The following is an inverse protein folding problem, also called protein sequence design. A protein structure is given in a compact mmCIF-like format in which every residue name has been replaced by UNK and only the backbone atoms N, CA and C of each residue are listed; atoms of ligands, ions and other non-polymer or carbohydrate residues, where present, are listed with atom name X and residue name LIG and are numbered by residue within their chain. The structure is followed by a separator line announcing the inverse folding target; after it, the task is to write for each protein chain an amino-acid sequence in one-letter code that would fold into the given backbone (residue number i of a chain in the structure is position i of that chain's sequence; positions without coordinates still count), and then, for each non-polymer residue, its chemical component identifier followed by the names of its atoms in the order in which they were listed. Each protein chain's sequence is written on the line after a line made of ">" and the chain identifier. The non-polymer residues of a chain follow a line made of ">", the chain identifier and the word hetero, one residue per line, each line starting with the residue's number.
data_IF_839335764271
#
_entry.id   IF_839335764271
#
_cell.length_a   1.000
_cell.length_b   1.000
_cell.length_c   1.000
_cell.angle_alpha   90.00
_cell.angle_beta   90.00
_cell.angle_gamma   90.00
#
_symmetry.space_group_name_H-M   'P 1'
#
loop_
_entity.id
_entity.type
_entity.pdbx_description
1 polymer ?
2 polymer ?
3 non-polymer ?
4 water ?
#
# COMPACT_ATOMS: atom_id res chain seq x y z
N UNK A 13 -26.93 -20.93 -12.29
CA UNK A 13 -25.86 -20.72 -11.29
C UNK A 13 -26.33 -19.95 -10.07
N UNK A 14 -26.91 -18.77 -10.29
CA UNK A 14 -27.38 -17.94 -9.19
C UNK A 14 -28.70 -17.27 -9.45
N UNK A 15 -29.01 -16.26 -8.65
CA UNK A 15 -30.26 -15.51 -8.74
C UNK A 15 -30.03 -14.16 -8.07
N UNK A 16 -31.08 -13.34 -8.06
CA UNK A 16 -31.07 -12.09 -7.32
C UNK A 16 -31.79 -12.32 -6.00
N UNK A 17 -31.20 -11.83 -4.90
CA UNK A 17 -31.91 -11.80 -3.63
C UNK A 17 -31.69 -10.43 -2.99
N UNK A 18 -32.57 -10.10 -2.04
CA UNK A 18 -32.39 -8.85 -1.33
C UNK A 18 -31.09 -8.81 -0.56
N UNK A 19 -30.64 -9.97 -0.06
CA UNK A 19 -29.39 -9.98 0.70
C UNK A 19 -28.19 -9.88 -0.22
N UNK A 20 -28.26 -10.51 -1.39
CA UNK A 20 -27.15 -10.38 -2.34
C UNK A 20 -27.06 -8.96 -2.89
N UNK A 21 -28.20 -8.34 -3.19
CA UNK A 21 -28.18 -6.94 -3.58
C UNK A 21 -27.55 -6.08 -2.49
N UNK A 22 -27.84 -6.41 -1.23
CA UNK A 22 -27.22 -5.68 -0.12
C UNK A 22 -25.72 -5.93 -0.06
N UNK A 23 -25.30 -7.18 -0.24
CA UNK A 23 -23.87 -7.47 -0.28
C UNK A 23 -23.17 -6.64 -1.36
N UNK A 24 -23.81 -6.48 -2.51
CA UNK A 24 -23.15 -5.81 -3.62
C UNK A 24 -23.13 -4.29 -3.42
N UNK A 25 -24.29 -3.71 -3.12
CA UNK A 25 -24.41 -2.26 -3.14
C UNK A 25 -24.12 -1.60 -1.80
N UNK A 26 -24.05 -2.37 -0.72
CA UNK A 26 -23.70 -1.85 0.60
C UNK A 26 -22.36 -2.38 1.07
N UNK A 27 -22.22 -3.70 1.15
CA UNK A 27 -21.03 -4.26 1.79
C UNK A 27 -19.82 -4.09 0.88
N UNK A 28 -19.91 -4.56 -0.36
CA UNK A 28 -18.76 -4.53 -1.26
C UNK A 28 -18.46 -3.11 -1.71
N UNK A 29 -19.51 -2.34 -2.01
CA UNK A 29 -19.27 -0.95 -2.39
C UNK A 29 -18.53 -0.21 -1.29
N UNK A 30 -18.93 -0.40 -0.02
CA UNK A 30 -18.24 0.25 1.10
C UNK A 30 -16.82 -0.26 1.22
N UNK A 31 -16.65 -1.59 1.29
CA UNK A 31 -15.31 -2.13 1.49
C UNK A 31 -14.37 -1.76 0.35
N UNK A 32 -14.90 -1.69 -0.88
CA UNK A 32 -14.02 -1.42 -2.01
C UNK A 32 -13.40 -0.03 -1.91
N UNK A 33 -14.13 0.93 -1.33
CA UNK A 33 -13.64 2.29 -1.20
C UNK A 33 -12.76 2.51 0.03
N UNK A 34 -12.62 1.51 0.88
CA UNK A 34 -11.86 1.67 2.12
C UNK A 34 -10.37 1.75 1.84
N UNK A 35 -9.67 2.57 2.64
CA UNK A 35 -8.25 2.83 2.45
C UNK A 35 -7.40 1.57 2.52
N UNK A 36 -7.86 0.52 3.20
CA UNK A 36 -7.07 -0.70 3.39
C UNK A 36 -7.50 -1.85 2.48
N UNK A 37 -8.41 -1.63 1.54
CA UNK A 37 -8.96 -2.75 0.78
C UNK A 37 -8.07 -3.20 -0.36
N UNK A 38 -7.12 -2.38 -0.80
CA UNK A 38 -6.41 -2.66 -2.04
C UNK A 38 -5.63 -3.97 -2.06
N UNK A 39 -5.04 -4.49 -0.97
CA UNK A 39 -4.39 -5.82 -1.08
C UNK A 39 -5.35 -6.94 -1.41
N UNK A 40 -6.66 -6.70 -1.32
CA UNK A 40 -7.67 -7.74 -1.50
C UNK A 40 -8.43 -7.60 -2.81
N UNK A 41 -8.01 -6.69 -3.69
CA UNK A 41 -8.73 -6.47 -4.95
C UNK A 41 -8.54 -7.61 -5.96
N UNK A 42 -7.46 -8.38 -5.84
CA UNK A 42 -7.12 -9.39 -6.83
C UNK A 42 -6.67 -10.66 -6.14
N UNK A 43 -6.79 -11.81 -6.80
CA UNK A 43 -6.21 -13.05 -6.24
C UNK A 43 -4.74 -12.87 -5.93
N UNK A 44 -4.31 -13.47 -4.82
CA UNK A 44 -2.88 -13.53 -4.51
C UNK A 44 -2.18 -14.29 -5.63
N UNK A 45 -1.24 -13.62 -6.30
CA UNK A 45 -0.46 -14.23 -7.37
C UNK A 45 0.87 -14.64 -6.75
N UNK A 46 1.03 -15.93 -6.45
CA UNK A 46 2.19 -16.36 -5.68
C UNK A 46 3.46 -16.33 -6.52
N UNK A 47 3.33 -16.25 -7.83
CA UNK A 47 4.49 -16.15 -8.71
C UNK A 47 5.00 -14.72 -8.76
N UNK A 48 4.13 -13.79 -9.16
CA UNK A 48 4.53 -12.39 -9.23
C UNK A 48 4.98 -11.87 -7.87
N UNK A 49 4.31 -12.28 -6.80
CA UNK A 49 4.62 -11.79 -5.47
C UNK A 49 5.71 -12.58 -4.76
N UNK A 50 6.21 -13.66 -5.35
CA UNK A 50 7.32 -14.43 -4.78
C UNK A 50 6.91 -15.06 -3.44
N UNK A 51 5.80 -15.81 -3.48
CA UNK A 51 5.24 -16.46 -2.28
C UNK A 51 5.25 -17.97 -2.51
N UNK A 52 6.43 -18.60 -2.43
CA UNK A 52 6.53 -20.02 -2.84
C UNK A 52 5.79 -20.98 -1.94
N UNK A 53 5.37 -20.58 -0.74
CA UNK A 53 4.62 -21.48 0.14
C UNK A 53 3.14 -21.12 0.23
N UNK A 54 2.68 -20.17 -0.58
CA UNK A 54 1.29 -19.70 -0.41
C UNK A 54 0.29 -20.81 -0.71
N UNK A 55 0.42 -21.47 -1.86
CA UNK A 55 -0.55 -22.50 -2.20
C UNK A 55 -0.33 -23.79 -1.42
N UNK A 56 0.86 -23.99 -0.85
CA UNK A 56 1.01 -25.07 0.10
C UNK A 56 0.12 -24.85 1.33
N UNK A 57 0.06 -23.61 1.79
CA UNK A 57 -0.65 -23.27 3.02
C UNK A 57 -2.14 -22.97 2.79
N UNK A 58 -2.49 -22.36 1.65
CA UNK A 58 -3.83 -21.86 1.39
C UNK A 58 -4.44 -22.70 0.26
N UNK A 59 -5.45 -23.51 0.57
CA UNK A 59 -6.04 -24.39 -0.43
C UNK A 59 -7.32 -23.84 -1.06
N UNK A 60 -7.90 -22.79 -0.49
CA UNK A 60 -9.16 -22.22 -0.96
C UNK A 60 -8.97 -20.70 -1.07
N UNK A 61 -8.27 -20.23 -2.11
CA UNK A 61 -8.00 -18.78 -2.20
C UNK A 61 -9.26 -18.00 -2.53
N UNK A 62 -9.32 -16.77 -1.99
CA UNK A 62 -10.42 -15.88 -2.28
C UNK A 62 -9.94 -14.44 -2.18
N UNK A 63 -10.61 -13.55 -2.91
CA UNK A 63 -10.28 -12.13 -2.89
C UNK A 63 -11.54 -11.33 -3.18
N UNK A 64 -11.48 -10.03 -2.89
CA UNK A 64 -12.69 -9.22 -3.01
C UNK A 64 -13.04 -8.94 -4.47
N UNK A 65 -12.05 -8.91 -5.36
CA UNK A 65 -12.37 -8.75 -6.77
C UNK A 65 -13.17 -9.91 -7.31
N UNK A 66 -12.83 -11.13 -6.88
CA UNK A 66 -13.60 -12.30 -7.28
C UNK A 66 -15.02 -12.22 -6.72
N UNK A 67 -15.15 -11.87 -5.44
CA UNK A 67 -16.47 -11.70 -4.83
C UNK A 67 -17.29 -10.65 -5.59
N UNK A 68 -16.68 -9.49 -5.88
CA UNK A 68 -17.42 -8.45 -6.59
C UNK A 68 -17.88 -8.93 -7.96
N UNK A 69 -17.00 -9.63 -8.69
CA UNK A 69 -17.38 -10.15 -10.00
C UNK A 69 -18.50 -11.16 -9.87
N UNK A 70 -18.43 -12.00 -8.84
CA UNK A 70 -19.49 -13.00 -8.65
C UNK A 70 -20.84 -12.34 -8.41
N UNK A 71 -20.85 -11.25 -7.64
CA UNK A 71 -22.10 -10.53 -7.42
C UNK A 71 -22.63 -9.91 -8.71
N UNK A 72 -21.74 -9.29 -9.48
CA UNK A 72 -22.17 -8.65 -10.73
C UNK A 72 -22.65 -9.65 -11.76
N UNK A 73 -22.12 -10.87 -11.75
CA UNK A 73 -22.50 -11.89 -12.72
C UNK A 73 -23.57 -12.83 -12.18
N UNK A 74 -24.20 -12.47 -11.06
CA UNK A 74 -25.24 -13.29 -10.42
C UNK A 74 -24.78 -14.74 -10.25
N UNK A 75 -23.53 -14.89 -9.81
CA UNK A 75 -22.95 -16.23 -9.60
C UNK A 75 -23.49 -16.88 -8.33
N UNK A 76 -23.83 -16.08 -7.33
CA UNK A 76 -24.27 -16.60 -6.05
C UNK A 76 -25.75 -16.93 -6.07
N UNK A 77 -26.10 -18.01 -5.36
CA UNK A 77 -27.48 -18.37 -5.11
C UNK A 77 -28.00 -17.76 -3.82
N UNK A 78 -27.15 -17.67 -2.79
CA UNK A 78 -27.56 -17.08 -1.53
C UNK A 78 -26.44 -16.19 -1.00
N UNK A 79 -26.82 -15.16 -0.25
CA UNK A 79 -25.84 -14.32 0.41
C UNK A 79 -24.97 -15.10 1.39
N UNK A 80 -25.43 -16.27 1.89
CA UNK A 80 -24.57 -17.04 2.76
C UNK A 80 -23.29 -17.44 2.06
N UNK A 81 -23.35 -17.62 0.73
CA UNK A 81 -22.14 -17.94 -0.01
C UNK A 81 -21.20 -16.76 -0.05
N UNK A 82 -21.75 -15.57 -0.26
CA UNK A 82 -20.92 -14.37 -0.34
C UNK A 82 -20.26 -14.08 1.00
N UNK A 83 -21.02 -14.25 2.10
CA UNK A 83 -20.45 -14.01 3.41
C UNK A 83 -19.35 -15.03 3.73
N UNK A 84 -19.51 -16.29 3.29
CA UNK A 84 -18.45 -17.27 3.53
C UNK A 84 -17.22 -16.96 2.69
N UNK A 85 -17.39 -16.49 1.45
CA UNK A 85 -16.24 -16.09 0.66
C UNK A 85 -15.45 -14.96 1.33
N UNK A 86 -16.13 -13.98 1.92
CA UNK A 86 -15.41 -12.98 2.72
C UNK A 86 -14.69 -13.63 3.89
N UNK A 87 -15.38 -14.53 4.62
CA UNK A 87 -14.72 -15.19 5.74
C UNK A 87 -13.47 -15.95 5.29
N UNK A 88 -13.57 -16.66 4.17
CA UNK A 88 -12.40 -17.38 3.66
C UNK A 88 -11.27 -16.44 3.29
N UNK A 89 -11.61 -15.32 2.62
CA UNK A 89 -10.60 -14.33 2.27
C UNK A 89 -9.84 -13.84 3.49
N UNK A 90 -10.58 -13.40 4.51
CA UNK A 90 -9.94 -12.86 5.70
C UNK A 90 -9.16 -13.94 6.43
N UNK A 91 -9.76 -15.12 6.59
CA UNK A 91 -9.11 -16.20 7.35
C UNK A 91 -7.80 -16.63 6.67
N UNK A 92 -7.82 -16.74 5.34
CA UNK A 92 -6.60 -17.08 4.62
C UNK A 92 -5.49 -16.10 4.96
N UNK A 93 -5.85 -14.82 5.07
CA UNK A 93 -4.81 -13.83 5.30
C UNK A 93 -4.23 -14.00 6.70
N UNK A 94 -5.07 -14.35 7.67
CA UNK A 94 -4.53 -14.59 9.01
C UNK A 94 -3.74 -15.89 9.09
N UNK A 95 -4.11 -16.91 8.31
CA UNK A 95 -3.37 -18.16 8.31
C UNK A 95 -1.98 -17.98 7.70
N UNK A 96 -1.90 -17.23 6.59
CA UNK A 96 -0.63 -17.14 5.87
C UNK A 96 0.35 -16.17 6.53
N UNK A 97 -0.15 -15.04 7.04
CA UNK A 97 0.73 -13.97 7.48
C UNK A 97 0.91 -13.98 9.00
N UNK A 98 1.92 -13.25 9.45
CA UNK A 98 2.18 -13.11 10.87
C UNK A 98 1.18 -12.14 11.50
N UNK A 99 0.83 -12.37 12.78
CA UNK A 99 -0.13 -11.45 13.43
C UNK A 99 0.39 -10.03 13.55
N UNK A 100 1.69 -9.82 13.38
CA UNK A 100 2.28 -8.49 13.39
C UNK A 100 2.31 -7.83 12.01
N UNK A 101 2.04 -8.57 10.94
CA UNK A 101 2.09 -7.99 9.61
C UNK A 101 1.02 -6.93 9.43
N UNK A 102 1.36 -5.85 8.74
CA UNK A 102 0.39 -4.78 8.50
C UNK A 102 -0.81 -5.30 7.72
N UNK A 103 -0.61 -6.24 6.80
CA UNK A 103 -1.73 -6.76 6.03
C UNK A 103 -2.78 -7.39 6.93
N UNK A 104 -2.36 -7.97 8.06
CA UNK A 104 -3.31 -8.60 8.98
C UNK A 104 -4.10 -7.53 9.73
N UNK A 105 -3.44 -6.43 10.11
CA UNK A 105 -4.16 -5.34 10.76
C UNK A 105 -5.14 -4.66 9.80
N UNK A 106 -4.77 -4.59 8.51
CA UNK A 106 -5.70 -4.11 7.51
C UNK A 106 -6.89 -5.05 7.36
N UNK A 107 -6.64 -6.36 7.32
CA UNK A 107 -7.73 -7.31 7.23
C UNK A 107 -8.67 -7.17 8.42
N UNK A 108 -8.11 -7.00 9.63
CA UNK A 108 -8.94 -6.82 10.83
C UNK A 108 -9.88 -5.64 10.68
N UNK A 109 -9.34 -4.49 10.24
CA UNK A 109 -10.17 -3.29 10.11
C UNK A 109 -11.28 -3.51 9.10
N UNK A 110 -10.95 -4.17 7.99
CA UNK A 110 -11.96 -4.42 6.96
C UNK A 110 -12.99 -5.42 7.46
N UNK A 111 -12.56 -6.41 8.24
CA UNK A 111 -13.51 -7.41 8.68
C UNK A 111 -14.50 -6.82 9.67
N UNK A 112 -14.07 -5.86 10.49
CA UNK A 112 -14.99 -5.21 11.42
C UNK A 112 -16.07 -4.44 10.68
N UNK A 113 -15.69 -3.73 9.61
CA UNK A 113 -16.70 -3.03 8.82
C UNK A 113 -17.62 -4.02 8.13
N UNK A 114 -17.06 -5.11 7.59
CA UNK A 114 -17.88 -6.16 6.99
C UNK A 114 -18.94 -6.66 7.96
N UNK A 115 -18.54 -6.98 9.20
CA UNK A 115 -19.50 -7.53 10.13
C UNK A 115 -20.50 -6.49 10.59
N UNK A 116 -20.10 -5.22 10.63
CA UNK A 116 -21.02 -4.14 10.94
C UNK A 116 -22.15 -4.08 9.92
N UNK A 117 -21.79 -4.12 8.63
CA UNK A 117 -22.83 -4.09 7.60
C UNK A 117 -23.64 -5.37 7.59
N UNK A 118 -23.00 -6.51 7.85
CA UNK A 118 -23.74 -7.77 7.88
C UNK A 118 -24.82 -7.73 8.95
N UNK A 119 -24.52 -7.11 10.10
CA UNK A 119 -25.49 -7.03 11.18
C UNK A 119 -26.74 -6.26 10.77
N UNK A 120 -26.63 -5.34 9.82
CA UNK A 120 -27.75 -4.52 9.40
C UNK A 120 -28.39 -4.99 8.09
N UNK A 121 -27.90 -6.09 7.53
CA UNK A 121 -28.50 -6.67 6.32
C UNK A 121 -29.93 -7.15 6.62
N UNK A 122 -30.82 -7.11 5.63
CA UNK A 122 -32.13 -7.74 5.81
C UNK A 122 -32.00 -9.17 6.30
N UNK A 123 -32.79 -9.51 7.33
CA UNK A 123 -32.56 -10.77 8.03
C UNK A 123 -33.20 -11.96 7.34
N UNK A 124 -34.21 -11.75 6.50
CA UNK A 124 -34.86 -12.82 5.75
C UNK A 124 -34.52 -12.65 4.27
N UNK A 125 -33.96 -13.70 3.67
CA UNK A 125 -33.54 -13.64 2.27
C UNK A 125 -34.70 -14.01 1.35
N UNK A 126 -35.02 -13.13 0.41
CA UNK A 126 -36.08 -13.37 -0.57
C UNK A 126 -35.54 -13.13 -1.97
N UNK A 127 -36.08 -13.86 -2.93
CA UNK A 127 -35.66 -13.71 -4.32
C UNK A 127 -36.26 -12.43 -4.90
N UNK A 128 -35.46 -11.75 -5.72
CA UNK A 128 -35.90 -10.53 -6.40
C UNK A 128 -35.85 -10.72 -7.91
N UNK B 13 32.24 16.99 4.03
CA UNK B 13 32.29 17.99 5.11
C UNK B 13 30.92 18.57 5.42
N UNK B 14 30.22 17.99 6.40
CA UNK B 14 28.87 18.39 6.73
C UNK B 14 28.79 19.77 7.34
N UNK B 15 27.57 20.15 7.72
CA UNK B 15 27.27 21.49 8.18
C UNK B 15 25.84 21.51 8.67
N UNK B 16 25.57 22.35 9.67
CA UNK B 16 24.20 22.57 10.13
C UNK B 16 23.76 23.96 9.75
N UNK B 17 22.65 24.05 9.03
CA UNK B 17 22.14 25.31 8.50
C UNK B 17 20.66 25.42 8.84
N UNK B 18 20.17 26.66 8.77
CA UNK B 18 18.74 26.90 8.96
C UNK B 18 17.91 26.07 7.99
N UNK B 19 18.37 25.94 6.74
CA UNK B 19 17.63 25.18 5.75
C UNK B 19 17.67 23.67 6.04
N UNK B 20 18.81 23.16 6.48
CA UNK B 20 18.90 21.74 6.81
C UNK B 20 18.05 21.39 8.01
N UNK B 21 17.93 22.32 8.98
CA UNK B 21 17.02 22.10 10.10
C UNK B 21 15.58 22.05 9.61
N UNK B 22 15.26 22.86 8.61
CA UNK B 22 13.93 22.84 8.01
C UNK B 22 13.69 21.54 7.25
N UNK B 23 14.69 21.07 6.50
CA UNK B 23 14.55 19.77 5.84
C UNK B 23 14.26 18.66 6.85
N UNK B 24 14.95 18.67 8.00
CA UNK B 24 14.76 17.62 8.97
C UNK B 24 13.43 17.77 9.71
N UNK B 25 13.18 18.93 10.29
CA UNK B 25 12.09 19.08 11.23
C UNK B 25 10.79 19.52 10.59
N UNK B 26 10.80 19.85 9.30
CA UNK B 26 9.57 20.14 8.56
C UNK B 26 9.36 19.13 7.43
N UNK B 27 10.33 19.03 6.52
CA UNK B 27 10.12 18.26 5.29
C UNK B 27 10.03 16.77 5.57
N UNK B 28 11.07 16.19 6.18
CA UNK B 28 11.05 14.76 6.48
C UNK B 28 9.93 14.44 7.45
N UNK B 29 9.80 15.25 8.51
CA UNK B 29 8.74 15.03 9.49
C UNK B 29 7.38 14.97 8.82
N UNK B 30 7.08 15.94 7.95
CA UNK B 30 5.77 16.00 7.32
C UNK B 30 5.54 14.80 6.40
N UNK B 31 6.54 14.49 5.57
CA UNK B 31 6.36 13.41 4.61
C UNK B 31 6.23 12.06 5.32
N UNK B 32 7.00 11.84 6.39
CA UNK B 32 6.95 10.57 7.10
C UNK B 32 5.55 10.27 7.61
N UNK B 33 4.80 11.31 7.99
CA UNK B 33 3.45 11.11 8.50
C UNK B 33 2.46 10.73 7.43
N UNK B 34 2.79 10.94 6.15
CA UNK B 34 1.79 10.76 5.11
C UNK B 34 1.51 9.28 4.87
N UNK B 35 0.24 8.96 4.63
CA UNK B 35 -0.17 7.57 4.44
C UNK B 35 0.48 6.93 3.21
N UNK B 36 1.03 7.72 2.29
CA UNK B 36 1.71 7.14 1.11
C UNK B 36 3.22 6.99 1.31
N UNK B 37 3.76 7.37 2.47
CA UNK B 37 5.22 7.41 2.58
C UNK B 37 5.88 6.06 2.80
N UNK B 38 5.15 5.05 3.28
CA UNK B 38 5.77 3.83 3.79
C UNK B 38 6.62 3.05 2.78
N UNK B 39 6.34 3.04 1.47
CA UNK B 39 7.27 2.33 0.56
C UNK B 39 8.64 2.98 0.50
N UNK B 40 8.80 4.17 1.07
CA UNK B 40 10.01 4.95 0.95
C UNK B 40 10.76 5.03 2.26
N UNK B 41 10.31 4.31 3.29
CA UNK B 41 10.96 4.36 4.58
C UNK B 41 12.30 3.64 4.58
N UNK B 42 12.48 2.64 3.73
CA UNK B 42 13.68 1.80 3.74
C UNK B 42 14.15 1.61 2.31
N UNK B 43 15.43 1.27 2.13
CA UNK B 43 15.91 1.01 0.77
C UNK B 43 15.12 -0.10 0.11
N UNK B 44 14.92 0.03 -1.20
CA UNK B 44 14.23 -1.01 -1.96
C UNK B 44 15.07 -2.28 -1.94
N UNK B 45 14.48 -3.38 -1.44
CA UNK B 45 15.16 -4.68 -1.42
C UNK B 45 14.71 -5.49 -2.63
N UNK B 46 15.52 -5.43 -3.70
CA UNK B 46 15.12 -5.97 -4.99
C UNK B 46 15.01 -7.49 -5.01
N UNK B 47 15.72 -8.17 -4.11
CA UNK B 47 15.62 -9.63 -4.05
C UNK B 47 14.38 -10.05 -3.27
N UNK B 48 14.18 -9.47 -2.08
CA UNK B 48 12.97 -9.76 -1.31
C UNK B 48 11.72 -9.52 -2.13
N UNK B 49 11.68 -8.40 -2.86
CA UNK B 49 10.47 -7.95 -3.53
C UNK B 49 10.31 -8.47 -4.95
N UNK B 50 11.24 -9.30 -5.44
CA UNK B 50 11.17 -9.85 -6.79
C UNK B 50 11.21 -8.73 -7.83
N UNK B 51 12.30 -7.95 -7.80
CA UNK B 51 12.56 -6.87 -8.76
C UNK B 51 13.94 -7.12 -9.35
N UNK B 52 14.07 -8.08 -10.28
CA UNK B 52 15.40 -8.59 -10.64
C UNK B 52 16.23 -7.67 -11.54
N UNK B 53 15.64 -6.64 -12.14
CA UNK B 53 16.37 -5.66 -12.94
C UNK B 53 16.55 -4.33 -12.20
N UNK B 54 16.15 -4.27 -10.92
CA UNK B 54 16.10 -2.98 -10.24
C UNK B 54 17.46 -2.29 -10.18
N UNK B 55 18.50 -3.01 -9.75
CA UNK B 55 19.80 -2.37 -9.63
C UNK B 55 20.51 -2.21 -10.97
N UNK B 56 20.05 -2.91 -12.00
CA UNK B 56 20.49 -2.63 -13.36
C UNK B 56 20.03 -1.26 -13.84
N UNK B 57 18.84 -0.85 -13.41
CA UNK B 57 18.26 0.42 -13.82
C UNK B 57 18.58 1.52 -12.82
N UNK B 58 18.46 1.21 -11.54
CA UNK B 58 18.58 2.19 -10.46
C UNK B 58 19.96 2.01 -9.85
N UNK B 59 20.91 2.84 -10.27
CA UNK B 59 22.28 2.76 -9.82
C UNK B 59 22.59 3.72 -8.68
N UNK B 60 21.64 4.57 -8.30
CA UNK B 60 21.82 5.55 -7.23
C UNK B 60 20.60 5.44 -6.33
N UNK B 61 20.44 4.32 -5.61
CA UNK B 61 19.24 4.14 -4.79
C UNK B 61 19.19 5.19 -3.68
N UNK B 62 17.97 5.56 -3.31
CA UNK B 62 17.78 6.51 -2.23
C UNK B 62 16.39 6.30 -1.64
N UNK B 63 16.26 6.55 -0.35
CA UNK B 63 15.03 6.36 0.40
C UNK B 63 14.98 7.38 1.52
N UNK B 64 13.78 7.57 2.08
CA UNK B 64 13.62 8.64 3.06
C UNK B 64 14.28 8.29 4.39
N UNK B 65 14.40 7.00 4.72
CA UNK B 65 15.12 6.64 5.93
C UNK B 65 16.58 7.03 5.86
N UNK B 66 17.21 6.77 4.72
CA UNK B 66 18.57 7.23 4.50
C UNK B 66 18.67 8.74 4.60
N UNK B 67 17.75 9.47 3.95
CA UNK B 67 17.79 10.92 4.02
C UNK B 67 17.66 11.39 5.46
N UNK B 68 16.75 10.78 6.21
CA UNK B 68 16.55 11.17 7.61
C UNK B 68 17.82 10.96 8.43
N UNK B 69 18.46 9.80 8.28
CA UNK B 69 19.70 9.56 9.03
C UNK B 69 20.81 10.50 8.59
N UNK B 70 20.85 10.87 7.31
CA UNK B 70 21.85 11.81 6.84
C UNK B 70 21.68 13.18 7.49
N UNK B 71 20.43 13.63 7.60
CA UNK B 71 20.17 14.88 8.31
C UNK B 71 20.51 14.77 9.79
N UNK B 72 20.13 13.65 10.42
CA UNK B 72 20.37 13.45 11.84
C UNK B 72 21.84 13.36 12.19
N UNK B 73 22.72 13.05 11.21
CA UNK B 73 24.15 12.96 11.46
C UNK B 73 24.93 14.00 10.67
N UNK B 74 24.27 15.10 10.29
CA UNK B 74 24.93 16.27 9.70
C UNK B 74 25.77 15.88 8.49
N UNK B 75 25.23 14.96 7.68
CA UNK B 75 25.93 14.48 6.50
C UNK B 75 26.05 15.56 5.44
N UNK B 76 25.08 16.47 5.37
CA UNK B 76 25.00 17.40 4.25
C UNK B 76 25.74 18.69 4.57
N UNK B 77 26.34 19.27 3.53
CA UNK B 77 26.87 20.62 3.65
C UNK B 77 25.81 21.68 3.35
N UNK B 78 24.79 21.33 2.57
CA UNK B 78 23.76 22.29 2.19
C UNK B 78 22.44 21.56 1.96
N UNK B 79 21.34 22.26 2.21
CA UNK B 79 20.02 21.69 1.94
C UNK B 79 19.83 21.35 0.47
N UNK B 80 20.58 21.98 -0.42
CA UNK B 80 20.50 21.64 -1.84
C UNK B 80 20.87 20.18 -2.07
N UNK B 81 21.85 19.67 -1.32
CA UNK B 81 22.21 18.27 -1.42
C UNK B 81 21.09 17.38 -0.91
N UNK B 82 20.42 17.81 0.15
CA UNK B 82 19.33 17.01 0.67
C UNK B 82 18.15 16.99 -0.31
N UNK B 83 17.84 18.15 -0.89
CA UNK B 83 16.82 18.21 -1.94
C UNK B 83 17.18 17.31 -3.12
N UNK B 84 18.46 17.25 -3.49
CA UNK B 84 18.86 16.34 -4.57
C UNK B 84 18.56 14.89 -4.22
N UNK B 85 18.84 14.49 -2.97
CA UNK B 85 18.51 13.12 -2.57
C UNK B 85 17.01 12.85 -2.65
N UNK B 86 16.18 13.81 -2.23
CA UNK B 86 14.74 13.63 -2.39
C UNK B 86 14.39 13.48 -3.87
N UNK B 87 14.99 14.28 -4.73
CA UNK B 87 14.70 14.18 -6.16
C UNK B 87 15.13 12.82 -6.70
N UNK B 88 16.27 12.32 -6.23
CA UNK B 88 16.70 10.99 -6.65
C UNK B 88 15.69 9.94 -6.20
N UNK B 89 15.23 10.04 -4.95
CA UNK B 89 14.24 9.09 -4.45
C UNK B 89 12.99 9.09 -5.33
N UNK B 90 12.41 10.26 -5.57
CA UNK B 90 11.20 10.34 -6.37
C UNK B 90 11.44 9.86 -7.80
N UNK B 91 12.49 10.39 -8.46
CA UNK B 91 12.71 10.03 -9.86
C UNK B 91 13.08 8.56 -10.03
N UNK B 92 13.80 7.96 -9.06
CA UNK B 92 14.07 6.53 -9.16
C UNK B 92 12.76 5.76 -9.25
N UNK B 93 11.77 6.20 -8.47
CA UNK B 93 10.47 5.57 -8.50
C UNK B 93 9.78 5.81 -9.84
N UNK B 94 9.86 7.05 -10.36
CA UNK B 94 9.27 7.39 -11.65
C UNK B 94 9.86 6.57 -12.81
N UNK B 95 11.14 6.27 -12.74
CA UNK B 95 11.84 5.58 -13.83
C UNK B 95 11.59 4.09 -13.78
N UNK B 96 11.77 3.49 -12.60
CA UNK B 96 11.71 2.04 -12.51
C UNK B 96 10.30 1.53 -12.77
N UNK B 97 9.30 2.21 -12.24
CA UNK B 97 7.95 1.74 -12.31
C UNK B 97 7.29 2.22 -13.59
N UNK B 98 6.15 1.67 -13.85
CA UNK B 98 5.48 2.03 -15.09
C UNK B 98 4.67 3.31 -14.91
N UNK B 99 4.45 4.04 -15.99
CA UNK B 99 3.88 5.40 -15.85
C UNK B 99 2.53 5.46 -15.13
N UNK B 100 1.79 4.35 -15.05
CA UNK B 100 0.45 4.34 -14.45
C UNK B 100 0.39 3.60 -13.12
N UNK B 101 1.49 3.04 -12.64
CA UNK B 101 1.47 2.28 -11.39
C UNK B 101 1.04 3.15 -10.21
N UNK B 102 0.38 2.51 -9.25
CA UNK B 102 -0.04 3.21 -8.03
C UNK B 102 1.14 3.87 -7.33
N UNK B 103 2.28 3.16 -7.25
CA UNK B 103 3.41 3.72 -6.51
C UNK B 103 3.90 5.02 -7.14
N UNK B 104 3.76 5.16 -8.47
CA UNK B 104 4.12 6.42 -9.12
C UNK B 104 3.17 7.54 -8.69
N UNK B 105 1.87 7.24 -8.63
CA UNK B 105 0.93 8.26 -8.16
C UNK B 105 1.19 8.63 -6.70
N UNK B 106 1.55 7.64 -5.88
CA UNK B 106 1.91 7.92 -4.49
C UNK B 106 3.12 8.84 -4.43
N UNK B 107 4.16 8.49 -5.18
CA UNK B 107 5.36 9.33 -5.24
C UNK B 107 5.03 10.73 -5.71
N UNK B 108 4.15 10.86 -6.70
CA UNK B 108 3.78 12.19 -7.20
C UNK B 108 3.09 12.99 -6.12
N UNK B 109 2.24 12.34 -5.31
CA UNK B 109 1.55 13.04 -4.25
C UNK B 109 2.52 13.48 -3.17
N UNK B 110 3.51 12.64 -2.85
CA UNK B 110 4.51 13.04 -1.87
C UNK B 110 5.39 14.15 -2.40
N UNK B 111 5.73 14.08 -3.70
CA UNK B 111 6.56 15.14 -4.27
C UNK B 111 5.80 16.47 -4.29
N UNK B 112 4.48 16.43 -4.49
CA UNK B 112 3.72 17.67 -4.42
C UNK B 112 3.85 18.30 -3.04
N UNK B 113 3.74 17.50 -1.98
CA UNK B 113 3.90 18.04 -0.63
C UNK B 113 5.33 18.50 -0.41
N UNK B 114 6.30 17.72 -0.89
CA UNK B 114 7.70 18.10 -0.78
C UNK B 114 7.94 19.48 -1.37
N UNK B 115 7.40 19.73 -2.57
CA UNK B 115 7.62 21.03 -3.21
C UNK B 115 6.89 22.14 -2.48
N UNK B 116 5.71 21.84 -1.94
CA UNK B 116 4.99 22.82 -1.12
C UNK B 116 5.81 23.22 0.09
N UNK B 117 6.47 22.26 0.74
CA UNK B 117 7.28 22.58 1.91
C UNK B 117 8.55 23.33 1.51
N UNK B 118 9.20 22.91 0.43
CA UNK B 118 10.40 23.59 -0.01
C UNK B 118 10.12 25.05 -0.30
N UNK B 119 8.92 25.36 -0.80
CA UNK B 119 8.56 26.74 -1.12
C UNK B 119 8.46 27.62 0.11
N UNK B 120 8.22 27.04 1.30
CA UNK B 120 8.19 27.83 2.53
C UNK B 120 9.51 27.81 3.28
N UNK B 121 10.54 27.18 2.72
CA UNK B 121 11.83 27.10 3.38
C UNK B 121 12.48 28.48 3.40
N UNK B 122 13.25 28.80 4.44
CA UNK B 122 14.02 30.05 4.41
C UNK B 122 14.92 30.09 3.18
N UNK B 123 14.76 31.15 2.38
CA UNK B 123 15.39 31.18 1.07
C UNK B 123 16.88 31.50 1.13
N UNK B 124 17.39 31.91 2.28
CA UNK B 124 18.81 32.18 2.50
C UNK B 124 19.36 31.16 3.48
N UNK B 125 20.42 30.45 3.08
CA UNK B 125 21.00 29.40 3.90
C UNK B 125 22.11 29.97 4.76
N UNK B 126 21.99 29.81 6.08
CA UNK B 126 23.00 30.31 7.02
C UNK B 126 23.37 29.18 7.97
N UNK B 127 24.68 29.02 8.20
CA UNK B 127 25.16 28.08 9.19
C UNK B 127 24.73 28.54 10.59
N UNK B 128 24.49 27.58 11.47
CA UNK B 128 23.99 27.91 12.80
C UNK B 128 25.13 28.16 13.79
N UNK C 5 -0.89 -1.37 -11.69
CA UNK C 5 -1.48 -0.71 -10.54
C UNK C 5 -0.62 -0.88 -9.29
N UNK C 6 -1.01 -1.82 -8.42
CA UNK C 6 -0.46 -1.93 -7.07
C UNK C 6 0.56 -3.06 -6.92
N UNK C 7 1.14 -3.53 -8.02
CA UNK C 7 1.97 -4.73 -7.97
C UNK C 7 3.21 -4.53 -7.09
N UNK C 9 3.60 -2.32 -4.75
CA UNK C 9 3.15 -2.07 -3.38
C UNK C 9 2.88 -3.36 -2.64
N UNK C 10 2.32 -4.34 -3.35
CA UNK C 10 2.01 -5.62 -2.76
C UNK C 10 3.29 -6.32 -2.30
N UNK C 12 6.15 -4.87 -1.38
CA UNK C 12 6.58 -4.17 -0.17
C UNK C 12 5.76 -4.67 1.02
N UNK C 13 4.46 -4.89 0.78
CA UNK C 13 3.58 -5.37 1.84
C UNK C 13 4.00 -6.75 2.33
N UNK C 14 4.17 -7.68 1.40
CA UNK C 14 4.48 -9.06 1.76
C UNK C 14 5.94 -9.29 2.12
N UNK C 15 6.87 -8.47 1.61
CA UNK C 15 8.28 -8.64 1.91
C UNK C 15 8.91 -7.33 2.38
#
# INVERSE_FOLDING_TARGET
>A
QPLGSEVSNPSKPGRKTNQLQYMQNVVVKTLWKHQFAWPFYQPVDAIKLNLPDYHKIIKNPMDMGTIKKRLENNYYWSASECMQDFNTMFTNCYIYNKPTDDIVLMAQALEKIFLQKVAQMPQEEVEL
>B
QPLGSEVSNPSKPGRKTNQLQYMQNVVVKTLWKHQFAWPFYQPVDAIKLNLPDYHKIIKNPMDMGTIKKRLENNYYWSASECMQDFNTMFTNCYIYNKPTDDIVLMAQALEKIFLQKVAQMPQEEVEL
>C
EEAQRSLXLLXHLYHGEE
#
